data_IF_267214697281
#
_entry.id   IF_267214697281
#
_cell.length_a   1.000
_cell.length_b   1.000
_cell.length_c   1.000
_cell.angle_alpha   90.00
_cell.angle_beta   90.00
_cell.angle_gamma   90.00
#
_symmetry.space_group_name_H-M   'P 1'
#
loop_
_entity.id
_entity.type
_entity.pdbx_description
1 polymer ?
#
# COMPACT_ATOMS: atom_id res chain seq x y z
N UNK A 1 -4.15 -19.63 -9.74
CA UNK A 1 -4.55 -18.53 -8.72
C UNK A 1 -6.19 -19.08 -9.08
N UNK A 2 -7.46 -19.67 -7.75
CA UNK A 2 -8.56 -19.62 -8.74
C UNK A 2 -9.12 -18.13 -8.37
N UNK A 3 -9.66 -17.80 -9.36
CA UNK A 3 -10.56 -16.25 -9.92
C UNK A 3 -11.26 -15.74 -8.74
N UNK A 4 -11.63 -16.72 -7.80
CA UNK A 4 -12.70 -16.84 -6.87
C UNK A 4 -12.08 -15.84 -5.54
N UNK A 5 -10.38 -15.63 -5.88
CA UNK A 5 -9.51 -15.07 -4.78
C UNK A 5 -9.47 -13.64 -4.87
N UNK A 6 -9.95 -13.37 -5.95
CA UNK A 6 -9.75 -11.94 -6.69
C UNK A 6 -10.73 -10.85 -6.67
N UNK A 7 -11.23 -10.06 -5.54
CA UNK A 7 -11.97 -9.15 -5.85
C UNK A 7 -11.26 -7.84 -7.01
N UNK A 8 -12.08 -8.01 -8.05
CA UNK A 8 -11.53 -7.03 -9.19
C UNK A 8 -12.06 -5.91 -8.73
N UNK A 9 -12.68 -5.06 -7.93
CA UNK A 9 -13.02 -3.98 -8.01
C UNK A 9 -12.24 -3.43 -6.80
N UNK A 10 -11.72 -4.28 -5.68
CA UNK A 10 -10.40 -3.87 -4.87
C UNK A 10 -9.17 -3.96 -5.25
N UNK A 11 -8.69 -4.55 -6.61
CA UNK A 11 -7.47 -4.78 -7.23
C UNK A 11 -7.49 -2.98 -7.88
N UNK A 12 -8.86 -3.41 -8.67
CA UNK A 12 -8.89 -1.07 -9.36
C UNK A 12 -8.73 -0.03 -8.14
N UNK A 13 -9.16 -0.48 -7.18
CA UNK A 13 -8.82 0.52 -6.22
C UNK A 13 -7.70 1.33 -5.65
N UNK A 14 -6.52 -0.06 -5.70
CA UNK A 14 -5.64 0.64 -5.40
C UNK A 14 -4.87 1.17 -5.84
N UNK A 15 -5.13 1.54 -7.48
CA UNK A 15 -4.47 1.89 -8.46
C UNK A 15 -4.67 3.73 -8.12
N UNK A 16 -6.26 3.98 -7.52
CA UNK A 16 -6.69 5.10 -7.37
C UNK A 16 -5.83 5.56 -5.60
N UNK A 17 -5.27 5.01 -4.82
CA UNK A 17 -4.73 4.98 -3.81
C UNK A 17 -3.38 5.43 -4.39
N UNK A 18 -2.93 4.60 -4.98
CA UNK A 18 -1.12 4.45 -5.73
C UNK A 18 -1.21 6.45 -6.44
N UNK A 19 -2.36 6.78 -6.78
CA UNK A 19 -2.12 7.98 -7.50
C UNK A 19 -2.73 9.40 -6.94
N UNK A 20 -3.45 8.64 -5.53
CA UNK A 20 -3.26 9.92 -4.73
C UNK A 20 -2.28 10.40 -4.01
N UNK A 21 -1.53 8.95 -3.87
CA UNK A 21 0.25 9.22 -3.09
C UNK A 21 0.96 9.74 -3.82
N UNK A 22 0.92 9.70 -5.35
CA UNK A 22 1.37 10.39 -6.02
C UNK A 22 1.38 11.34 -6.22
N UNK A 23 -0.10 11.81 -6.14
CA UNK A 23 0.00 13.57 -6.19
C UNK A 23 0.00 14.29 -4.96
N UNK A 24 -0.08 13.74 -3.97
CA UNK A 24 0.38 14.19 -2.86
C UNK A 24 1.94 13.94 -2.73
N UNK A 25 2.85 13.47 -3.35
CA UNK A 25 4.41 13.37 -3.27
C UNK A 25 4.96 14.62 -4.69
N UNK A 26 4.26 14.65 -5.67
CA UNK A 26 4.42 15.68 -7.35
C UNK A 26 4.00 17.06 -6.98
N UNK A 27 2.81 17.16 -6.06
CA UNK A 27 2.52 18.55 -5.64
C UNK A 27 3.58 19.35 -5.53
N UNK A 28 4.24 19.47 -4.40
CA UNK A 28 5.11 20.39 -4.55
C UNK A 28 5.83 21.17 -5.61
N UNK A 29 6.19 19.82 -6.80
CA UNK A 29 7.24 20.33 -7.79
C UNK A 29 6.39 21.37 -8.45
N UNK A 30 5.34 21.72 -8.99
CA UNK A 30 4.02 21.84 -9.69
C UNK A 30 4.70 23.83 -9.28
N UNK A 31 4.66 24.51 -10.12
CA UNK A 31 5.07 26.00 -10.05
C UNK A 31 3.66 26.64 -9.74
N UNK A 32 3.38 27.33 -8.46
CA UNK A 32 2.47 28.12 -8.03
C UNK A 32 1.27 27.35 -7.24
N UNK A 33 2.42 26.29 -6.22
CA UNK A 33 1.70 25.08 -5.59
C UNK A 33 1.75 25.42 -4.34
N UNK A 34 1.98 26.87 -3.52
CA UNK A 34 1.95 26.98 -2.35
C UNK A 34 1.13 26.46 -1.65
N UNK A 35 0.00 26.50 -2.03
CA UNK A 35 -1.35 26.11 -1.10
C UNK A 35 -1.84 24.92 -1.64
N UNK A 36 -1.54 23.61 -1.28
CA UNK A 36 -1.64 22.29 -1.62
C UNK A 36 -3.48 22.01 -1.35
N UNK A 37 -4.28 21.90 -2.23
CA UNK A 37 -6.09 21.66 -1.54
C UNK A 37 -5.83 20.56 -0.67
N UNK A 38 -7.16 20.80 -0.06
CA UNK A 38 -6.89 19.87 1.14
C UNK A 38 -6.96 18.46 0.29
N UNK A 39 -7.79 18.00 -0.33
CA UNK A 39 -7.91 16.59 -1.25
C UNK A 39 -6.57 16.24 -1.36
N UNK A 40 -5.53 16.66 -2.19
CA UNK A 40 -4.12 16.71 -2.28
C UNK A 40 -3.44 16.67 -1.26
N UNK A 41 -3.54 17.37 -0.14
CA UNK A 41 -2.59 17.31 1.05
C UNK A 41 -3.47 16.13 2.08
N UNK A 42 -4.45 15.48 2.02
CA UNK A 42 -4.49 14.00 2.48
C UNK A 42 -4.28 12.91 2.19
N UNK A 43 -3.41 13.05 0.63
CA UNK A 43 -3.17 11.78 -0.06
C UNK A 43 -2.09 11.18 0.02
N UNK A 44 -1.56 11.14 1.29
CA UNK A 44 -1.14 10.26 1.99
C UNK A 44 -1.68 9.02 2.74
N UNK A 45 -3.07 9.72 3.15
CA UNK A 45 -3.55 8.71 3.81
C UNK A 45 -4.61 6.71 2.28
N UNK A 46 -3.75 7.56 1.17
CA UNK A 46 -3.71 6.07 0.54
C UNK A 46 -2.75 5.19 1.02
N UNK A 47 -1.86 5.48 1.78
CA UNK A 47 -1.15 4.23 2.44
C UNK A 47 -2.13 3.15 3.11
N UNK A 48 -2.69 4.29 4.29
CA UNK A 48 -4.16 3.76 5.47
C UNK A 48 -5.06 2.58 4.28
N UNK A 49 -5.52 3.26 3.33
CA UNK A 49 -6.21 2.31 2.00
C UNK A 49 -5.50 1.20 2.47
N UNK A 50 -4.08 1.12 1.40
CA UNK A 50 -3.39 0.12 1.42
C UNK A 50 -3.30 -0.87 2.62
N UNK A 51 -3.33 -0.43 4.08
CA UNK A 51 -2.85 -1.15 5.07
C UNK A 51 -4.83 -1.53 5.23
N UNK A 52 -5.22 -1.53 4.95
CA UNK A 52 -6.75 -2.00 5.33
C UNK A 52 -7.68 -3.03 4.38
N UNK A 53 -6.65 -2.60 2.75
CA UNK A 53 -7.17 -3.76 1.93
C UNK A 53 -6.52 -4.86 2.22
N UNK A 54 -5.07 -4.65 2.90
CA UNK A 54 -3.92 -5.57 2.77
C UNK A 54 -4.44 -6.63 4.57
N UNK A 55 -5.38 -6.09 5.40
CA UNK A 55 -6.10 -6.90 6.14
C UNK A 55 -7.08 -7.83 5.39
N UNK A 56 -7.87 -7.34 4.90
CA UNK A 56 -9.14 -7.31 4.31
C UNK A 56 -8.81 -8.65 3.03
N UNK A 57 -7.65 -8.89 2.34
CA UNK A 57 -8.05 -9.41 1.43
C UNK A 57 -6.50 -10.74 1.68
N UNK A 58 -6.00 -10.52 3.19
CA UNK A 58 -5.30 -11.88 3.47
C UNK A 58 -6.09 -12.47 4.44
N UNK A 59 -7.30 -12.27 5.15
CA UNK A 59 -8.42 -12.54 5.62
C UNK A 59 -9.18 -13.34 4.67
N UNK A 60 -9.45 -12.90 3.62
CA UNK A 60 -10.20 -13.33 2.18
C UNK A 60 -9.28 -14.57 1.78
N UNK A 61 -8.18 -14.78 1.16
CA UNK A 61 -7.33 -15.45 0.77
C UNK A 61 -7.20 -16.86 2.52
N UNK A 62 -6.85 -16.29 3.46
CA UNK A 62 -6.14 -17.16 3.83
C UNK A 62 -6.77 -17.70 5.11
N UNK A 63 -8.30 -17.08 5.43
CA UNK A 63 -8.84 -17.45 6.71
C UNK A 63 -9.57 -19.11 6.58
N UNK A 64 -9.67 -19.42 5.37
CA UNK A 64 -10.33 -21.20 5.52
C UNK A 64 -9.29 -22.44 6.18
N UNK A 65 -8.08 -21.50 5.23
CA UNK A 65 -6.42 -22.26 5.55
C UNK A 65 -6.02 -22.42 7.11
N UNK A 66 -6.43 -21.57 8.06
CA UNK A 66 -6.54 -20.89 9.28
C UNK A 66 -7.69 -21.96 9.95
N UNK A 67 -8.54 -21.58 9.23
CA UNK A 67 -10.13 -22.46 10.56
C UNK A 67 -9.47 -23.81 10.30
N UNK A 68 -9.33 -24.48 8.70
CA UNK A 68 -8.95 -25.84 8.60
C UNK A 68 -7.48 -26.15 9.13
N UNK A 69 -6.83 -25.50 10.20
CA UNK A 69 -5.44 -25.67 10.71
C UNK A 69 -4.74 -26.43 9.48
N UNK A 70 -5.09 -25.85 8.11
CA UNK A 70 -4.06 -25.89 6.74
C UNK A 70 -3.02 -24.78 6.63
N UNK A 71 -3.25 -23.67 7.54
CA UNK A 71 -2.00 -22.82 7.38
C UNK A 71 -0.91 -22.72 7.07
N UNK A 72 0.18 -23.18 6.35
CA UNK A 72 1.47 -23.10 6.32
C UNK A 72 2.14 -21.59 6.17
N UNK A 73 2.69 -21.12 7.67
CA UNK A 73 2.78 -20.00 7.99
C UNK A 73 4.14 -19.25 6.90
N UNK A 74 4.92 -20.45 6.75
CA UNK A 74 6.84 -20.43 5.75
C UNK A 74 6.28 -20.01 4.56
N UNK A 75 4.59 -20.70 3.83
CA UNK A 75 4.70 -20.71 2.51
C UNK A 75 4.13 -19.53 2.11
N UNK A 76 3.11 -18.81 3.37
CA UNK A 76 2.55 -17.40 3.15
C UNK A 76 3.57 -16.80 2.96
N UNK A 77 4.54 -16.35 4.29
CA UNK A 77 5.72 -15.53 3.88
C UNK A 77 6.19 -15.49 2.79
N UNK A 78 6.94 -16.62 2.25
CA UNK A 78 7.67 -16.86 1.28
C UNK A 78 6.63 -15.83 -0.11
N UNK A 79 5.27 -16.12 -0.17
CA UNK A 79 4.34 -15.85 -1.28
C UNK A 79 4.27 -13.98 -1.03
N UNK A 80 4.31 -13.81 0.33
CA UNK A 80 4.23 -12.36 0.69
C UNK A 80 5.46 -11.68 0.46
N UNK A 81 6.39 -12.01 0.63
CA UNK A 81 8.13 -11.75 0.24
C UNK A 81 8.06 -11.50 -1.44
N UNK A 82 7.65 -12.89 -1.59
CA UNK A 82 7.91 -12.89 -3.54
C UNK A 82 6.85 -11.97 -3.85
N UNK A 83 5.93 -10.89 -3.20
CA UNK A 83 5.09 -9.60 -4.04
C UNK A 83 5.69 -8.65 -4.12
N UNK A 84 6.82 -8.68 -2.50
CA UNK A 84 6.84 -7.10 -2.26
C UNK A 84 8.57 -6.94 -2.21
N UNK A 85 9.16 -8.09 -2.07
CA UNK A 85 10.91 -7.78 -2.00
C UNK A 85 11.57 -7.59 -3.80
N UNK A 86 11.04 -8.15 -4.06
CA UNK A 86 12.02 -7.99 -5.62
C UNK A 86 11.72 -6.55 -6.13
N UNK A 87 11.13 -6.10 -6.81
CA UNK A 87 10.64 -4.51 -6.74
C UNK A 87 11.63 -3.84 -5.46
N UNK A 88 11.22 -4.17 -4.57
CA UNK A 88 11.79 -2.80 -3.37
C UNK A 88 13.32 -3.52 -3.21
N UNK A 89 14.15 -4.26 -3.67
CA UNK A 89 15.74 -4.52 -3.65
C UNK A 89 16.30 -3.46 -5.60
N UNK A 90 15.00 -3.88 -6.21
CA UNK A 90 15.65 -3.30 -7.32
C UNK A 90 15.39 -1.82 -7.52
N UNK A 91 14.29 -0.84 -6.81
CA UNK A 91 14.24 0.36 -6.60
C UNK A 91 15.37 0.69 -6.06
N UNK A 92 16.14 0.27 -4.82
CA UNK A 92 17.24 0.22 -4.06
C UNK A 92 18.63 0.11 -4.91
N UNK A 93 18.79 -0.97 -5.99
CA UNK A 93 19.77 -1.04 -6.52
C UNK A 93 19.67 0.19 -7.78
N UNK A 94 18.56 0.38 -8.01
CA UNK A 94 18.55 1.57 -9.21
C UNK A 94 18.97 2.51 -8.96
N UNK A 95 18.17 3.10 -7.44
CA UNK A 95 18.83 4.54 -6.78
C UNK A 95 20.42 4.61 -6.35
N UNK A 96 20.81 3.53 -6.04
CA UNK A 96 22.60 3.63 -6.00
C UNK A 96 23.24 3.91 -6.86
N UNK A 97 22.74 2.91 -8.17
CA UNK A 97 23.14 3.65 -9.40
C UNK A 97 23.29 4.91 -10.00
N UNK A 98 22.00 5.35 -9.79
CA UNK A 98 21.78 6.69 -10.48
C UNK A 98 22.78 7.65 -9.79
N UNK A 99 22.44 7.34 -8.45
CA UNK A 99 23.10 8.41 -6.98
C UNK A 99 24.75 8.36 -7.66
N UNK A 100 25.73 7.00 -8.29
CA UNK A 100 26.80 6.67 -8.43
C UNK A 100 27.36 7.51 -9.46
N UNK A 101 26.11 7.12 -10.76
CA UNK A 101 26.55 7.95 -12.10
C UNK A 101 25.84 9.01 -12.21
N UNK A 102 25.58 10.08 -11.16
CA UNK A 102 25.55 11.34 -10.73
C UNK A 102 26.88 11.97 -10.33
N UNK A 103 27.33 10.96 -9.29
CA UNK A 103 28.28 11.88 -8.73
C UNK A 103 29.65 11.32 -9.71
N UNK A 104 29.42 10.66 -10.22
CA UNK A 104 30.65 10.19 -11.65
C UNK A 104 30.41 11.54 -12.63
N UNK A 105 29.62 11.66 -12.91
CA UNK A 105 29.18 13.35 -13.93
C UNK A 105 29.10 14.50 -13.02
N UNK A 106 29.76 14.46 -11.90
CA UNK A 106 30.39 16.13 -11.26
C UNK A 106 28.83 17.11 -10.57
N UNK A 107 27.83 15.59 -10.07
CA UNK A 107 26.42 15.85 -10.09
C UNK A 107 26.30 16.04 -8.21
N UNK A 108 26.15 17.10 -7.52
CA UNK A 108 26.11 16.78 -5.83
C UNK A 108 25.23 15.66 -5.37
N UNK A 109 25.45 15.01 -5.01
CA UNK A 109 24.17 13.98 -4.53
C UNK A 109 24.04 14.47 -3.06
N UNK A 110 22.72 14.54 -2.94
CA UNK A 110 22.38 14.61 -1.02
C UNK A 110 22.70 13.51 -0.44
N UNK A 111 23.81 13.25 0.80
CA UNK A 111 23.88 11.91 1.66
C UNK A 111 22.56 12.15 1.77
N UNK A 112 21.67 12.41 2.56
CA UNK A 112 20.02 12.00 3.15
C UNK A 112 19.59 11.29 1.79
N UNK A 113 19.78 11.05 0.58
CA UNK A 113 19.11 10.13 -0.06
C UNK A 113 19.66 8.53 0.13
N UNK A 114 20.89 8.36 0.02
CA UNK A 114 21.33 7.16 0.29
C UNK A 114 22.43 7.32 1.26
N UNK A 115 21.92 7.36 3.01
CA UNK A 115 22.32 7.09 3.68
C UNK A 115 22.24 5.21 3.98
N UNK A 116 23.49 5.51 3.89
CA UNK A 116 24.34 4.08 4.55
C UNK A 116 24.41 2.83 5.19
N UNK A 117 24.46 4.13 6.55
CA UNK A 117 23.90 3.35 7.93
C UNK A 117 21.98 2.97 7.70
N UNK A 118 21.40 3.42 7.33
CA UNK A 118 20.07 2.91 7.21
C UNK A 118 20.07 1.31 6.43
N UNK A 119 21.05 1.38 4.93
CA UNK A 119 20.98 0.56 4.54
C UNK A 119 20.68 -1.47 4.72
N UNK A 120 20.74 -1.63 5.96
CA UNK A 120 20.57 -3.11 6.37
C UNK A 120 19.57 -3.06 6.93
N UNK A 121 18.64 -1.42 7.57
CA UNK A 121 17.07 -1.74 8.06
C UNK A 121 16.21 -2.01 6.34
N UNK A 122 16.79 -1.61 5.40
CA UNK A 122 16.31 -1.78 4.17
C UNK A 122 15.87 -2.69 3.54
N UNK A 123 17.33 -3.58 3.54
CA UNK A 123 17.32 -5.10 3.06
C UNK A 123 16.71 -5.83 3.82
N UNK A 124 16.65 -5.85 5.11
CA UNK A 124 16.02 -6.18 6.11
C UNK A 124 14.57 -6.24 6.22
N UNK A 125 13.79 -5.24 5.52
CA UNK A 125 12.40 -4.56 5.94
C UNK A 125 12.06 -4.04 7.22
N UNK A 126 12.91 -3.66 7.31
CA UNK A 126 12.91 -3.33 9.08
C UNK A 126 13.09 -1.50 9.27
N UNK A 127 13.04 -0.98 8.41
CA UNK A 127 12.99 0.48 8.29
C UNK A 127 12.60 1.25 9.24
N UNK A 128 10.88 0.56 9.29
CA UNK A 128 9.80 1.53 9.44
C UNK A 128 9.54 1.01 11.03
N UNK A 129 10.41 0.46 12.21
CA UNK A 129 10.49 -0.48 12.93
C UNK A 129 11.21 0.97 13.95
N UNK A 130 11.49 1.67 13.65
CA UNK A 130 12.86 2.62 14.41
C UNK A 130 13.89 2.41 14.47
N UNK A 131 13.96 1.19 13.63
CA UNK A 131 15.86 0.64 13.10
C UNK A 131 16.68 1.49 12.21
N UNK A 132 15.91 2.37 11.37
CA UNK A 132 16.65 3.31 10.41
C UNK A 132 16.79 4.27 10.96
N UNK A 133 18.03 5.57 10.99
CA UNK A 133 18.52 6.10 11.90
C UNK A 133 17.93 7.41 10.92
N UNK A 134 17.57 7.35 9.89
CA UNK A 134 17.10 8.35 9.16
C UNK A 134 16.48 7.91 7.72
N UNK A 135 15.11 8.76 7.09
CA UNK A 135 14.52 8.80 5.83
C UNK A 135 15.52 8.53 4.58
N UNK A 136 16.21 7.94 3.85
CA UNK A 136 16.61 7.36 3.01
C UNK A 136 16.62 6.50 1.74
N UNK A 137 16.73 6.45 1.14
CA UNK A 137 16.76 5.39 -0.31
C UNK A 137 15.51 5.82 -0.84
N UNK A 138 15.12 4.50 -1.02
CA UNK A 138 13.17 5.09 -1.35
C UNK A 138 12.65 4.80 -0.38
N UNK A 139 12.18 5.90 0.08
CA UNK A 139 11.42 6.42 1.08
C UNK A 139 10.17 5.68 1.40
N UNK A 140 9.22 5.81 -0.32
CA UNK A 140 7.79 5.06 0.25
C UNK A 140 7.86 3.62 0.55
N UNK A 141 8.89 3.21 0.39
CA UNK A 141 9.12 1.39 1.28
C UNK A 141 8.84 1.39 2.52
N UNK A 142 8.87 2.44 3.28
CA UNK A 142 8.67 2.20 4.56
C UNK A 142 7.32 1.20 4.85
N UNK A 143 6.42 1.88 4.33
CA UNK A 143 4.87 1.42 4.35
C UNK A 143 5.28 -0.14 4.02
N UNK A 144 6.17 -0.65 2.97
CA UNK A 144 6.13 -1.97 2.79
C UNK A 144 7.22 -3.16 3.86
N UNK A 145 7.73 -1.70 4.85
CA UNK A 145 8.51 -2.73 6.25
C UNK A 145 7.25 -2.66 6.75
N UNK A 146 6.59 -1.68 7.31
CA UNK A 146 5.29 -2.17 8.13
C UNK A 146 4.26 -3.22 7.46
N UNK A 147 3.76 -3.51 6.65
CA UNK A 147 3.33 -4.03 5.92
C UNK A 147 4.06 -5.51 6.06
N UNK A 148 5.69 -6.14 6.11
CA UNK A 148 6.49 -6.88 6.37
C UNK A 148 6.30 -7.33 7.99
N UNK A 149 5.80 -6.47 9.01
CA UNK A 149 5.69 -6.54 10.49
C UNK A 149 3.92 -7.09 10.06
N UNK A 150 3.27 -6.66 9.79
CA UNK A 150 1.61 -7.25 9.64
C UNK A 150 1.72 -8.15 8.83
N UNK A 151 2.60 -8.81 8.16
CA UNK A 151 2.92 -10.01 7.39
C UNK A 151 3.53 -11.32 8.72
N UNK A 152 4.28 -10.78 9.30
CA UNK A 152 4.91 -11.88 10.36
C UNK A 152 3.97 -12.09 11.59
N UNK A 153 2.81 -11.06 12.02
CA UNK A 153 2.07 -10.54 13.02
C UNK A 153 0.58 -11.45 12.68
N UNK A 154 0.33 -11.93 11.10
CA UNK A 154 -0.99 -12.22 10.67
C UNK A 154 -1.60 -12.65 11.56
N UNK A 155 -0.62 -14.21 11.69
CA UNK A 155 -1.34 -15.26 12.70
C UNK A 155 -2.21 -14.65 14.16
N UNK A 156 -1.74 -13.90 14.36
CA UNK A 156 -2.31 -12.85 15.57
C UNK A 156 -3.67 -12.40 15.05
N UNK A 157 -3.69 -11.66 14.03
CA UNK A 157 -4.88 -10.94 13.49
C UNK A 157 -5.68 -11.97 13.16
N UNK A 158 -5.60 -12.96 12.32
CA UNK A 158 -6.36 -13.93 11.77
C UNK A 158 -6.83 -15.02 12.94
N UNK A 159 -6.53 -14.75 14.23
CA UNK A 159 -6.50 -15.58 15.36
C UNK A 159 -7.91 -14.61 16.22
N UNK A 160 -7.42 -13.44 16.43
CA UNK A 160 -8.78 -12.27 16.90
C UNK A 160 -9.75 -12.59 15.86
N UNK A 161 -9.87 -12.24 14.47
CA UNK A 161 -10.80 -12.42 13.58
C UNK A 161 -11.72 -13.43 13.60
N UNK A 162 -10.92 -14.50 14.19
CA UNK A 162 -11.74 -15.90 14.27
C UNK A 162 -12.34 -16.23 15.36
N UNK A 163 -11.94 -15.80 16.52
CA UNK A 163 -12.53 -15.34 17.90
C UNK A 163 -13.65 -14.76 17.65
N UNK A 164 -13.43 -13.79 17.27
CA UNK A 164 -14.64 -12.57 16.93
C UNK A 164 -15.99 -12.89 15.57
N UNK A 165 -15.60 -14.60 14.77
CA UNK A 165 -15.88 -14.60 13.50
C UNK A 165 -18.16 -14.61 13.80
N UNK A 166 -18.40 -15.05 15.05
CA UNK A 166 -19.78 -14.77 15.48
C UNK A 166 -20.06 -13.51 16.08
N UNK A 167 -19.59 -12.75 16.40
CA UNK A 167 -19.64 -11.28 16.66
C UNK A 167 -19.12 -10.31 15.22
N UNK A 168 -19.26 -10.32 14.53
CA UNK A 168 -18.89 -9.54 13.18
C UNK A 168 -18.95 -7.94 13.35
N UNK A 169 -20.21 -7.26 13.95
CA UNK A 169 -20.94 -6.29 14.20
C UNK A 169 -19.50 -5.72 15.29
N UNK A 170 -19.50 -6.46 16.49
CA UNK A 170 -18.59 -6.51 17.66
C UNK A 170 -17.32 -5.84 16.83
N UNK A 171 -16.30 -7.05 16.33
CA UNK A 171 -15.49 -6.74 15.32
C UNK A 171 -15.07 -5.34 14.94
N UNK A 172 -16.29 -5.05 14.00
CA UNK A 172 -16.20 -3.89 13.11
C UNK A 172 -15.76 -2.88 14.49
N UNK A 173 -16.96 -2.51 15.39
CA UNK A 173 -16.97 -1.26 16.78
C UNK A 173 -15.93 -1.48 17.08
N UNK A 174 -15.11 -2.39 17.42
CA UNK A 174 -13.90 -2.46 18.49
C UNK A 174 -12.74 -2.28 17.43
N UNK A 175 -12.85 -2.53 16.05
CA UNK A 175 -11.82 -1.91 15.25
C UNK A 175 -11.58 -0.29 14.65
N UNK A 176 -13.07 -0.24 14.69
CA UNK A 176 -13.07 1.64 14.29
C UNK A 176 -13.03 2.29 16.15
N UNK A 177 -13.63 1.96 16.98
CA UNK A 177 -12.86 2.34 18.35
C UNK A 177 -11.38 2.28 18.30
N UNK A 178 -10.95 1.14 18.27
CA UNK A 178 -9.37 1.03 18.58
C UNK A 178 -8.53 2.05 17.31
N UNK A 179 -8.96 1.89 16.28
CA UNK A 179 -8.30 3.17 15.78
C UNK A 179 -8.54 4.27 16.07
N UNK A 180 -9.26 4.81 16.34
CA UNK A 180 -10.15 6.52 16.95
C UNK A 180 -9.05 6.81 18.61
N UNK A 181 -8.70 5.73 19.15
CA UNK A 181 -8.50 5.72 20.37
C UNK A 181 -6.50 5.66 20.29
N UNK A 182 -6.42 5.23 19.29
CA UNK A 182 -4.87 4.61 18.44
C UNK A 182 -4.40 6.21 18.06
N UNK A 183 -5.25 6.22 17.42
CA UNK A 183 -4.61 7.85 16.44
C UNK A 183 -4.72 9.22 17.18
N UNK A 184 -6.02 9.46 17.97
CA UNK A 184 -5.75 10.23 19.16
C UNK A 184 -4.75 10.37 20.57
N UNK A 185 -4.78 9.11 20.99
CA UNK A 185 -3.75 8.82 22.49
C UNK A 185 -2.12 9.17 21.52
N UNK A 186 -2.12 8.33 20.38
CA UNK A 186 -1.05 8.60 20.18
C UNK A 186 -0.56 10.11 19.70
N UNK A 187 -1.16 10.89 19.36
CA UNK A 187 -1.15 12.23 18.55
C UNK A 187 -1.02 12.90 20.00
N UNK A 188 -2.08 13.15 21.18
CA UNK A 188 -1.73 13.44 22.58
C UNK A 188 -0.27 13.29 23.19
N UNK A 189 -0.13 12.03 22.99
CA UNK A 189 1.33 11.84 23.72
C UNK A 189 2.81 12.07 22.47
N UNK A 190 2.42 12.25 21.61
CA UNK A 190 3.61 12.48 20.56
C UNK A 190 4.20 13.95 19.86
N UNK A 191 2.69 14.41 20.06
CA UNK A 191 2.64 15.78 19.23
C UNK A 191 2.57 16.14 17.62
N UNK A 192 2.39 14.77 17.64
CA UNK A 192 2.00 14.91 15.49
C UNK A 192 0.96 13.61 15.47
N UNK A 193 0.21 13.63 14.47
CA UNK A 193 -0.41 12.54 13.91
C UNK A 193 0.10 11.63 13.80
N UNK A 194 -0.73 9.64 14.21
CA UNK A 194 -0.03 8.75 13.86
C UNK A 194 0.33 8.41 12.27
N UNK A 195 -0.49 8.94 11.64
CA UNK A 195 -0.37 9.13 10.37
C UNK A 195 0.28 9.48 9.26
N UNK A 196 1.15 10.18 10.19
CA UNK A 196 2.54 11.27 9.47
C UNK A 196 3.27 10.51 9.75
N UNK A 197 3.54 9.18 10.72
CA UNK A 197 4.92 8.65 11.32
C UNK A 197 5.08 7.31 10.02
N UNK A 198 6.63 7.70 10.09
CA UNK A 198 7.25 6.58 8.62
C UNK A 198 8.00 5.41 9.58
N UNK A 199 9.32 6.17 9.24
CA UNK A 199 10.75 5.56 9.58
C UNK A 199 10.45 4.89 11.10
N UNK A 200 9.84 6.12 12.13
CA UNK A 200 9.41 6.01 13.28
C UNK A 200 8.20 5.56 13.68
N UNK A 201 7.57 4.79 14.66
CA UNK A 201 5.84 4.52 14.55
C UNK A 201 5.47 3.35 13.46
N UNK A 202 6.05 3.50 11.94
CA UNK A 202 5.45 2.91 10.87
C UNK A 202 4.72 1.59 11.33
N UNK A 203 5.12 1.25 11.75
CA UNK A 203 4.74 -0.45 12.23
C UNK A 203 3.22 -0.13 13.12
N UNK A 204 3.35 0.64 14.17
CA UNK A 204 2.33 0.90 15.28
C UNK A 204 1.27 1.49 14.01
N UNK A 205 1.56 2.38 13.19
CA UNK A 205 0.59 2.79 12.17
C UNK A 205 -0.27 2.18 11.22
N UNK A 206 0.41 0.63 11.00
CA UNK A 206 -0.86 -0.42 10.09
C UNK A 206 -1.38 -1.13 10.97
N UNK A 207 -1.38 -1.13 12.29
CA UNK A 207 -2.16 -1.89 13.33
C UNK A 207 -3.33 -1.65 13.00
N UNK A 208 -3.96 -0.58 13.23
CA UNK A 208 -5.36 -0.16 13.36
C UNK A 208 -5.97 -0.35 12.14
N UNK A 209 -5.58 -0.16 10.89
CA UNK A 209 -5.89 -0.17 9.68
C UNK A 209 -6.22 -1.85 9.08
N UNK A 210 -5.16 -2.65 9.26
CA UNK A 210 -4.69 -3.87 8.92
C UNK A 210 -6.12 -4.66 10.08
N UNK A 211 -6.23 -4.07 11.06
CA UNK A 211 -6.77 -5.05 12.42
C UNK A 211 -8.46 -4.54 11.58
N UNK A 212 -8.98 -3.21 10.82
CA UNK A 212 -10.08 -2.61 10.51
C UNK A 212 -10.37 -3.50 9.16
N UNK A 213 -9.28 -3.86 8.34
CA UNK A 213 -9.28 -4.72 7.20
C UNK A 213 -10.20 -6.05 7.45
N UNK A 214 -9.39 -6.47 8.70
CA UNK A 214 -9.24 -8.31 9.12
C UNK A 214 -11.29 -8.15 9.43
N UNK A 215 -11.53 -6.99 10.24
CA UNK A 215 -12.88 -6.77 11.19
C UNK A 215 -13.91 -6.71 9.57
N UNK A 216 -13.76 -5.80 8.49
CA UNK A 216 -14.16 -5.69 7.39
C UNK A 216 -14.72 -7.07 6.70
N UNK A 217 -13.52 -7.67 6.51
CA UNK A 217 -13.96 -9.15 5.82
C UNK A 217 -14.66 -9.62 6.68
N UNK A 218 -14.66 -9.77 7.95
CA UNK A 218 -15.49 -10.63 8.88
C UNK A 218 -16.83 -10.52 8.42
N UNK A 219 -17.00 -9.17 8.68
CA UNK A 219 -18.41 -8.68 8.68
C UNK A 219 -19.20 -8.89 7.42
N UNK A 220 -18.08 -8.74 5.99
CA UNK A 220 -18.86 -8.91 4.69
C UNK A 220 -18.89 -10.13 4.40
N UNK A 221 -18.01 -11.04 4.89
CA UNK A 221 -18.49 -12.95 4.77
C UNK A 221 -20.00 -13.47 5.61
N UNK A 222 -20.45 -12.26 6.61
CA UNK A 222 -20.70 -13.24 7.88
C UNK A 222 -22.49 -12.21 7.23
N UNK A 223 -22.58 -11.32 6.57
CA UNK A 223 -23.55 -10.24 6.09
C UNK A 223 -23.30 -10.03 4.75
N UNK A 224 -23.66 -11.30 3.38
CA UNK A 224 -23.38 -10.64 2.17
C UNK A 224 -24.55 -10.29 1.85
N UNK A 225 -24.10 -9.46 0.55
CA UNK A 225 -24.65 -9.01 -0.35
C UNK A 225 -25.91 -8.56 -0.94
N UNK A 226 -27.35 -8.78 -0.70
CA UNK A 226 -28.89 -9.03 -1.46
C UNK A 226 -28.98 -7.97 -2.36
N UNK A 227 -28.87 -7.08 -2.09
CA UNK A 227 -29.27 -5.62 -2.85
C UNK A 227 -28.24 -4.66 -3.66
N UNK A 228 -27.71 -5.01 -4.95
CA UNK A 228 -26.63 -4.41 -5.78
C UNK A 228 -26.81 -2.59 -5.39
N UNK A 229 -28.28 -2.56 -5.39
CA UNK A 229 -28.94 -0.97 -5.32
C UNK A 229 -28.07 -0.50 -4.29
N UNK A 230 -28.33 -1.19 -3.10
CA UNK A 230 -27.87 -0.52 -1.95
C UNK A 230 -25.93 -0.67 -1.85
N UNK A 231 -25.69 -1.57 -2.26
CA UNK A 231 -24.00 -1.72 -2.61
C UNK A 231 -23.66 -0.98 -3.40
N UNK A 232 -24.05 -0.10 -4.97
CA UNK A 232 -23.89 1.04 -5.29
C UNK A 232 -24.29 2.29 -4.48
N UNK A 233 -25.11 2.53 -3.62
CA UNK A 233 -25.43 3.57 -2.54
C UNK A 233 -24.72 3.48 -1.69
N UNK A 234 -24.33 2.95 -1.13
CA UNK A 234 -23.21 2.49 0.16
C UNK A 234 -21.73 3.18 -0.10
N UNK A 235 -21.24 2.65 -1.62
CA UNK A 235 -20.19 3.12 -2.41
C UNK A 235 -20.33 4.67 -2.50
N UNK A 236 -20.68 4.75 -3.03
CA UNK A 236 -21.05 6.51 -3.33
C UNK A 236 -21.45 7.28 -1.77
N UNK A 237 -21.91 7.33 -1.43
CA UNK A 237 -22.18 7.58 -0.55
C UNK A 237 -20.80 7.63 0.49
N UNK A 238 -20.12 6.45 0.89
CA UNK A 238 -18.86 6.15 2.02
C UNK A 238 -17.54 6.62 0.87
N UNK A 239 -17.55 6.73 -0.18
CA UNK A 239 -16.60 6.92 -1.24
C UNK A 239 -16.91 8.75 -1.63
N UNK A 240 -18.01 9.62 -1.67
CA UNK A 240 -18.14 10.76 -1.48
C UNK A 240 -18.04 11.70 -0.23
N UNK A 241 -18.16 10.94 0.97
CA UNK A 241 -17.93 11.21 2.38
C UNK A 241 -16.63 11.68 2.21
N UNK A 242 -15.49 10.33 2.25
CA UNK A 242 -14.26 10.00 2.78
C UNK A 242 -13.91 11.31 1.59
N UNK A 243 -14.22 11.66 0.00
CA UNK A 243 -13.60 12.83 -0.14
C UNK A 243 -14.31 14.09 0.18
N UNK A 244 -14.93 14.32 0.65
CA UNK A 244 -15.74 15.89 1.30
C UNK A 244 -14.88 15.97 2.24
N UNK A 245 -14.53 14.75 3.65
CA UNK A 245 -13.86 15.04 4.60
C UNK A 245 -12.03 14.92 4.44
N UNK A 246 -11.54 14.74 3.05
CA UNK A 246 -10.21 14.80 2.80
C UNK A 246 -9.95 16.86 2.34
N UNK A 247 -11.41 17.04 1.43
CA UNK A 247 -11.34 18.32 0.91
C UNK A 247 -11.21 19.60 2.05
N UNK A 248 -12.01 19.08 3.17
CA UNK A 248 -12.07 20.40 4.57
C UNK A 248 -11.11 20.03 5.14
N UNK A 249 -10.04 18.78 5.01
CA UNK A 249 -9.27 18.38 6.39
C UNK A 249 -9.65 17.85 7.39
N UNK A 250 -10.50 17.03 7.36
CA UNK A 250 -11.07 16.58 8.79
C UNK A 250 -10.56 15.56 9.26
N UNK A 251 -10.41 15.26 10.40
CA UNK A 251 -9.40 14.42 11.53
C UNK A 251 -9.28 12.92 10.61
N UNK A 252 -8.29 12.30 10.06
CA UNK A 252 -7.82 11.68 9.54
C UNK A 252 -8.89 10.36 10.00
N UNK A 253 -8.52 9.65 11.33
CA UNK A 253 -9.65 8.62 11.60
C UNK A 253 -10.83 8.50 11.24
N UNK A 254 -11.56 9.50 10.64
CA UNK A 254 -12.83 10.18 9.96
C UNK A 254 -12.66 9.58 8.34
N UNK A 255 -11.59 10.31 7.96
CA UNK A 255 -11.00 9.58 6.61
C UNK A 255 -11.31 8.66 6.22
N UNK A 256 -10.03 7.98 7.25
CA UNK A 256 -9.76 6.08 7.19
C UNK A 256 -10.86 5.22 7.42
N UNK A 257 -11.81 5.71 8.28
CA UNK A 257 -13.01 5.22 8.97
C UNK A 257 -13.98 4.86 7.37
N UNK A 258 -14.07 6.35 6.97
CA UNK A 258 -14.98 6.21 5.53
C UNK A 258 -14.40 5.58 4.71
N UNK A 259 -12.83 5.21 4.35
CA UNK A 259 -12.04 4.70 3.37
C UNK A 259 -12.41 3.03 3.68
N UNK A 260 -12.82 2.79 4.63
CA UNK A 260 -12.62 1.22 5.16
C UNK A 260 -14.14 0.52 5.06
N UNK A 261 -15.47 1.76 5.03
CA UNK A 261 -16.60 1.78 4.35
C UNK A 261 -16.55 1.37 2.88
N UNK A 262 -16.16 2.30 2.42
CA UNK A 262 -16.18 2.38 1.00
C UNK A 262 -15.47 0.90 0.26
N UNK A 263 -14.49 0.54 1.20
CA UNK A 263 -13.87 -0.77 0.56
C UNK A 263 -15.01 -2.13 1.07
N UNK A 264 -15.81 -1.64 2.13
CA UNK A 264 -16.82 -2.85 2.24
C UNK A 264 -17.82 -2.74 1.15
N UNK A 265 -18.38 -1.92 0.65
CA UNK A 265 -19.30 -1.07 -0.46
C UNK A 265 -18.93 -1.88 -1.01
N UNK A 266 -17.68 -1.41 -1.94
CA UNK A 266 -16.72 -2.06 -3.26
C UNK A 266 -16.66 -3.73 -3.06
N UNK A 267 -16.53 -4.30 -1.51
CA UNK A 267 -16.62 -5.54 -1.99
C UNK A 267 -17.88 -6.52 -1.79
N UNK A 268 -19.04 -5.89 -1.04
CA UNK A 268 -20.22 -5.80 -1.51
C UNK A 268 -20.55 -5.91 -3.17
N UNK A 269 -20.21 -5.19 -3.46
CA UNK A 269 -20.63 -4.85 -5.31
C UNK A 269 -20.24 -5.85 -5.96
N UNK A 270 -18.82 -6.49 -5.37
CA UNK A 270 -18.59 -7.53 -6.69
C UNK A 270 -19.36 -9.04 -5.88
N UNK A 271 -20.12 -9.05 -4.96
CA UNK A 271 -20.96 -10.13 -4.78
C UNK A 271 -22.00 -9.83 -5.54
N UNK A 272 -22.77 -8.78 -6.22
CA UNK A 272 -23.64 -8.53 -7.31
C UNK A 272 -23.60 -8.33 -8.66
N UNK A 273 -21.69 -8.13 -8.74
CA UNK A 273 -21.70 -8.15 -10.27
C UNK A 273 -21.03 -6.81 -10.11
N UNK A 274 -20.00 -7.21 -10.43
CA UNK A 274 -18.38 -6.24 -10.57
C UNK A 274 -18.34 -4.59 -10.80
N UNK A 275 -19.29 -3.60 -11.08
CA UNK A 275 -19.82 -3.01 -11.71
C UNK A 275 -17.96 -1.98 -12.74
N UNK A 276 -18.50 -0.94 -12.73
CA UNK A 276 -17.26 -0.42 -13.45
C UNK A 276 -15.43 -0.43 -13.26
N UNK A 277 -15.44 -0.69 -11.72
CA UNK A 277 -14.53 -1.04 -11.23
C UNK A 277 -14.03 -2.39 -11.84
N UNK A 278 -14.65 -3.24 -11.94
CA UNK A 278 -14.45 -4.63 -12.75
C UNK A 278 -13.51 -4.73 -13.56
N UNK A 279 -13.98 -3.78 -14.69
CA UNK A 279 -13.72 -3.74 -16.17
C UNK A 279 -11.50 -4.21 -16.27
N UNK A 280 -11.71 -4.68 -17.00
CA UNK A 280 -10.06 -5.29 -17.32
C UNK A 280 -9.00 -4.32 -17.31
N UNK A 281 -9.14 -3.19 -17.70
CA UNK A 281 -8.13 -1.82 -17.79
C UNK A 281 -8.07 -1.56 -16.38
N UNK A 282 -9.20 -1.34 -15.67
CA UNK A 282 -9.21 -0.89 -14.47
C UNK A 282 -7.78 -1.82 -13.60
N UNK A 283 -8.87 -2.86 -13.43
CA UNK A 283 -7.79 -4.18 -12.97
C UNK A 283 -6.51 -4.12 -13.57
N UNK A 284 -6.00 -4.06 -14.46
CA UNK A 284 -4.82 -4.25 -14.92
C UNK A 284 -3.76 -3.17 -13.87
N UNK A 285 -4.63 -1.67 -14.68
CA UNK A 285 -3.79 -0.84 -13.93
C UNK A 285 -3.56 -0.95 -12.21
N UNK A 286 -4.68 -1.20 -11.25
CA UNK A 286 -4.40 -2.24 -10.23
C UNK A 286 -3.42 -3.27 -9.37
N UNK A 287 -3.80 -3.72 -10.39
CA UNK A 287 -2.15 -4.88 -10.85
C UNK A 287 -0.91 -4.16 -10.72
N UNK A 288 -0.48 -3.05 -11.94
CA UNK A 288 0.46 -2.38 -11.56
C UNK A 288 0.78 -1.14 -10.36
N UNK A 289 -0.25 -1.01 -9.71
CA UNK A 289 -0.23 0.30 -8.69
C UNK A 289 0.90 0.04 -7.32
N UNK A 290 1.09 -1.68 -7.49
CA UNK A 290 2.71 -1.73 -6.50
C UNK A 290 3.33 -1.07 -7.35
N UNK A 291 4.05 -1.16 -8.12
CA UNK A 291 5.25 -0.51 -9.05
C UNK A 291 4.92 1.26 -8.97
N UNK A 292 3.42 1.27 -9.45
CA UNK A 292 3.56 3.07 -9.51
C UNK A 292 3.61 3.73 -7.90
N UNK A 293 3.41 2.99 -6.78
CA UNK A 293 4.00 3.46 -5.79
C UNK A 293 5.23 3.36 -5.33
N UNK A 294 5.70 2.46 -5.70
CA UNK A 294 7.64 2.08 -5.47
C UNK A 294 8.33 2.85 -6.76
N UNK A 295 8.05 2.85 -7.63
CA UNK A 295 8.75 4.18 -8.22
C UNK A 295 8.81 5.69 -8.49
N UNK A 296 7.58 5.96 -7.70
CA UNK A 296 7.00 7.25 -7.83
C UNK A 296 8.23 8.37 -7.14
N UNK A 297 8.54 7.98 -6.61
CA UNK A 297 9.93 9.16 -5.81
C UNK A 297 10.75 8.86 -6.57
N UNK A 298 11.81 7.63 -7.08
CA UNK A 298 12.92 7.58 -7.62
C UNK A 298 12.52 8.25 -9.02
N UNK A 299 11.27 8.06 -9.41
CA UNK A 299 10.93 9.26 -10.96
C UNK A 299 11.03 10.42 -10.63
N UNK A 300 10.69 10.83 -9.66
CA UNK A 300 10.55 12.46 -8.94
C UNK A 300 12.13 12.70 -9.23
N UNK A 301 13.17 11.70 -8.47
CA UNK A 301 14.26 12.60 -8.37
C UNK A 301 14.81 12.42 -9.74
N UNK A 302 14.59 11.35 -10.43
CA UNK A 302 15.33 11.41 -11.86
C UNK A 302 14.47 12.82 -12.79
N UNK A 303 13.70 12.59 -12.96
CA UNK A 303 12.88 13.55 -13.65
C UNK A 303 12.79 14.84 -13.49
N UNK A 304 12.50 15.19 -12.37
CA UNK A 304 12.49 17.28 -11.78
C UNK A 304 13.63 17.22 -11.98
N UNK A 305 15.17 16.65 -11.65
CA UNK A 305 16.16 17.00 -11.59
C UNK A 305 16.91 17.06 -13.37
N UNK A 306 16.49 16.06 -14.13
CA UNK A 306 16.93 16.06 -15.43
C UNK A 306 16.00 17.17 -16.36
N UNK A 307 14.51 17.32 -16.17
CA UNK A 307 13.96 18.57 -16.26
C UNK A 307 14.29 20.21 -16.23
N UNK A 308 14.96 20.42 -14.90
CA UNK A 308 15.57 21.59 -14.45
C UNK A 308 16.32 21.73 -15.09
N UNK A 309 17.24 20.68 -15.68
CA UNK A 309 18.39 21.02 -16.04
C UNK A 309 18.39 21.35 -17.47
N UNK A 310 17.58 20.53 -18.37
CA UNK A 310 17.64 20.61 -20.11
C UNK A 310 16.65 21.88 -20.40
N UNK A 311 15.35 22.56 -19.38
CA UNK A 311 14.74 23.16 -19.75
C UNK A 311 15.27 24.67 -19.18
N UNK A 312 16.58 24.58 -18.49
CA UNK A 312 17.10 26.07 -17.23
C UNK A 312 15.99 25.90 -16.31
N UNK A 313 15.28 25.64 -16.23
CA UNK A 313 14.13 26.14 -15.06
C UNK A 313 14.92 26.24 -13.81
N UNK A 314 15.09 27.93 -13.78
CA UNK A 314 15.77 27.91 -11.63
C UNK A 314 15.16 28.44 -11.02
N UNK A 315 13.40 28.07 -11.19
CA UNK A 315 12.72 28.10 -9.69
C UNK A 315 12.63 26.70 -9.07
N UNK A 316 13.14 25.65 -9.55
CA UNK A 316 13.30 24.17 -9.10
C UNK A 316 11.82 23.38 -9.27
N UNK A 317 10.42 24.69 -9.61
CA UNK A 317 9.18 23.75 -9.68
C UNK A 317 8.71 24.01 -11.58
N UNK A 318 7.69 23.21 -11.67
CA UNK A 318 7.73 22.91 -13.08
C UNK A 318 6.49 23.24 -13.61
N UNK A 319 6.54 23.91 -14.49
CA UNK A 319 5.27 24.04 -15.10
C UNK A 319 4.56 23.56 -15.32
N UNK A 320 3.19 23.85 -15.56
CA UNK A 320 1.95 22.83 -15.70
C UNK A 320 2.23 21.60 -16.69
N UNK A 321 2.54 22.10 -18.01
CA UNK A 321 2.94 21.14 -19.15
C UNK A 321 4.12 19.93 -18.77
N UNK A 322 4.92 20.79 -18.36
CA UNK A 322 5.95 19.55 -17.81
C UNK A 322 5.29 18.77 -16.27
N UNK A 323 4.92 19.46 -15.17
CA UNK A 323 4.26 18.41 -14.44
C UNK A 323 3.01 17.19 -15.11
N UNK A 324 2.04 17.72 -16.04
CA UNK A 324 1.20 16.93 -16.35
C UNK A 324 2.79 15.64 -16.89
N UNK A 325 3.09 15.84 -17.66
CA UNK A 325 3.76 14.65 -18.25
C UNK A 325 4.37 14.24 -17.47
N UNK A 326 4.95 14.85 -16.34
CA UNK A 326 5.67 14.05 -15.06
C UNK A 326 4.78 13.05 -14.24
N UNK A 327 3.34 13.51 -13.77
CA UNK A 327 2.77 12.82 -13.37
C UNK A 327 1.82 11.61 -14.18
N UNK A 328 2.02 11.80 -16.06
CA UNK A 328 1.00 10.50 -16.37
C UNK A 328 2.42 9.83 -16.62
N UNK A 329 3.51 9.90 -16.92
CA UNK A 329 4.89 9.31 -17.03
C UNK A 329 4.97 8.23 -15.96
N UNK A 330 4.27 8.50 -15.11
CA UNK A 330 4.89 7.31 -13.51
C UNK A 330 4.25 6.24 -14.68
N UNK A 331 2.85 5.86 -15.13
CA UNK A 331 2.29 5.07 -15.21
C UNK A 331 2.85 4.35 -16.40
N UNK A 332 3.59 4.77 -17.80
CA UNK A 332 3.97 3.36 -18.61
C UNK A 332 5.57 3.11 -18.15
N UNK A 333 6.06 3.57 -16.81
CA UNK A 333 6.83 3.21 -16.17
C UNK A 333 6.76 2.21 -15.04
N UNK A 334 5.53 2.07 -14.49
CA UNK A 334 5.63 1.45 -13.24
C UNK A 334 4.77 0.37 -14.08
N UNK A 335 3.62 0.06 -15.23
CA UNK A 335 3.86 -1.00 -16.34
C UNK A 335 5.29 -1.80 -16.69
N UNK A 336 6.12 -0.94 -17.50
CA UNK A 336 7.82 -1.65 -17.77
C UNK A 336 7.72 -1.96 -16.46
N UNK A 337 8.39 -1.73 -15.49
CA UNK A 337 8.58 -2.74 -13.92
C UNK A 337 8.12 -3.73 -13.79
N UNK A 338 6.60 -3.62 -13.64
CA UNK A 338 5.67 -4.60 -13.98
C UNK A 338 5.83 -5.76 -14.21
N UNK A 339 6.31 -5.41 -15.58
CA UNK A 339 6.32 -6.62 -16.67
C UNK A 339 8.00 -7.24 -16.48
N UNK A 340 8.95 -6.17 -16.69
CA UNK A 340 10.08 -6.49 -16.30
C UNK A 340 11.08 -7.25 -15.34
N UNK A 341 10.64 -6.51 -14.04
CA UNK A 341 10.97 -6.83 -13.15
C UNK A 341 10.08 -8.06 -11.58
N UNK A 342 8.65 -7.34 -11.51
CA UNK A 342 7.76 -8.05 -10.46
C UNK A 342 7.04 -8.83 -10.84
N UNK A 343 6.57 -9.21 -11.99
CA UNK A 343 5.89 -10.24 -12.18
C UNK A 343 7.06 -11.56 -13.16
N UNK A 344 8.30 -11.51 -13.61
CA UNK A 344 8.81 -12.65 -13.56
C UNK A 344 9.01 -12.88 -12.60
N UNK A 345 9.56 -12.14 -11.62
CA UNK A 345 10.61 -12.49 -10.25
C UNK A 345 9.29 -13.10 -9.33
N UNK A 346 8.43 -12.69 -9.43
CA UNK A 346 7.30 -13.11 -8.49
C UNK A 346 6.81 -15.00 -8.83
N UNK A 347 6.84 -14.83 -10.44
CA UNK A 347 7.00 -16.21 -11.06
C UNK A 347 7.87 -16.93 -10.75
N UNK A 348 9.19 -16.75 -10.69
CA UNK A 348 10.37 -17.53 -10.74
C UNK A 348 10.16 -17.73 -9.04
N UNK A 349 10.42 -16.92 -7.89
CA UNK A 349 10.20 -17.40 -6.43
C UNK A 349 9.25 -17.98 -6.28
N UNK A 350 7.88 -18.38 -6.70
CA UNK A 350 6.48 -19.53 -7.05
C UNK A 350 7.18 -20.69 -7.49
N UNK A 351 8.03 -20.78 -8.48
CA UNK A 351 8.61 -22.13 -8.92
C UNK A 351 9.43 -22.56 -8.11
N UNK A 352 10.52 -22.01 -7.17
CA UNK A 352 11.26 -22.42 -6.49
C UNK A 352 10.39 -22.60 -5.39
N UNK A 353 9.53 -22.36 -4.54
CA UNK A 353 8.63 -22.75 -3.57
C UNK A 353 8.01 -24.00 -3.94
N UNK A 354 7.48 -24.13 -5.11
CA UNK A 354 7.23 -25.52 -5.62
C UNK A 354 7.81 -26.84 -5.88
N UNK A 355 8.86 -26.34 -6.62
CA UNK A 355 10.18 -27.47 -6.61
C UNK A 355 10.42 -28.03 -5.36
N UNK A 356 10.64 -27.47 -4.69
CA UNK A 356 11.39 -27.47 -2.86
C UNK A 356 9.76 -28.66 -2.40
N UNK A 357 8.61 -27.71 -2.50
CA UNK A 357 7.21 -28.95 -2.05
C UNK A 357 7.50 -30.28 -2.45
N UNK A 358 7.93 -30.44 -3.83
CA UNK A 358 7.70 -31.74 -4.38
C UNK A 358 9.36 -32.97 -4.09
N UNK A 359 10.32 -32.19 -3.72
CA UNK A 359 11.47 -32.75 -3.34
C UNK A 359 11.67 -33.04 -1.75
N UNK A 360 10.40 -33.24 -1.12
CA UNK A 360 10.44 -33.29 0.28
C UNK A 360 9.51 -34.71 0.22
N UNK A 361 10.61 -36.04 0.65
CA UNK A 361 10.41 -37.22 0.99
C UNK A 361 8.78 -36.83 1.52
N UNK A 362 8.07 -37.77 1.36
CA UNK A 362 6.65 -38.08 2.31
C UNK A 362 7.28 -39.17 3.00
N UNK A 363 7.96 -38.38 4.43
CA UNK A 363 7.74 -39.04 5.69
C UNK A 363 6.31 -39.46 6.60
N UNK A 364 5.86 -40.20 6.00
CA UNK A 364 4.76 -40.78 6.64
C UNK A 364 5.20 -42.31 5.94
N UNK A 365 5.46 -43.24 6.30
CA UNK A 365 5.43 -44.58 6.91
C UNK A 365 6.51 -45.09 7.84
N UNK A 366 6.95 -44.96 8.78
CA UNK A 366 7.50 -45.90 9.76
C UNK A 366 6.64 -45.68 11.41
#
# INVERSE_FOLDING_TARGET
MNDGANIRSLTSLRFFAAMWVVLFHYWPDLTGSEVMPGLIAKGYLGVELFFILSGFILCHVYRTSVEDQSFRYGGFLWARLARVYPLHIATLVGLGAVAIAAGAAGFKVDPNILSWSSLPAQITLTQAWGLAPVASWNHPSWSISAEWFAYLTFPLFAWAALKLKERPILALVASVCFLGVLYAGFEAVAGFPLTRATIAWGVLRIVPCFALGCALHAFWRARPAKNQRLAVAGALITGTTALIFAAVGAPDALIVTTLGGFILFLARLAQTGSGILGQAPLVYLGEISYSVYMICVPWKIVFVNAATKIFQINTGHLPLYLWLVFLISVIPLAALSYHLIEKPARKGMKLIAESRATQRPSVAAA
#
